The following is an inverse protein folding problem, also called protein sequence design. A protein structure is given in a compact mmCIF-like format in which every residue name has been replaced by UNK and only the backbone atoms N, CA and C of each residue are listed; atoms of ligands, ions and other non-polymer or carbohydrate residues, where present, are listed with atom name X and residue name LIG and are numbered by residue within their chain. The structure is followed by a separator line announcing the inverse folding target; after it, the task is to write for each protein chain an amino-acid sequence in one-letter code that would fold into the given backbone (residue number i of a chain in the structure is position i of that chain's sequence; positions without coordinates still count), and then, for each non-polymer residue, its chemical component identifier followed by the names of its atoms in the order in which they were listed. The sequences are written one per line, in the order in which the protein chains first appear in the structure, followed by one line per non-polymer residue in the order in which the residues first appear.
data_IF_841453513645
#
_entry.id   IF_841453513645
#
_cell.length_a   1.000
_cell.length_b   1.000
_cell.length_c   1.000
_cell.angle_alpha   90.00
_cell.angle_beta   90.00
_cell.angle_gamma   90.00
#
_symmetry.space_group_name_H-M   'P 1'
#
loop_
_entity.id
_entity.type
_entity.pdbx_description
1 polymer ?
#
# COMPACT_ATOMS: atom_id res chain seq x y z
N UNK A 1 16.98 -8.09 -5.44
CA UNK A 1 18.43 -7.88 -5.46
C UNK A 1 17.74 -6.44 -4.64
N UNK A 2 17.80 -6.00 -3.40
CA UNK A 2 18.18 -5.02 -2.76
C UNK A 2 19.45 -4.16 -3.29
N UNK A 3 19.61 -2.68 -4.18
CA UNK A 3 20.66 -2.08 -3.55
C UNK A 3 21.25 -1.67 -2.37
N UNK A 4 21.83 -1.86 -1.73
CA UNK A 4 22.23 -1.27 -0.64
C UNK A 4 23.04 0.10 -0.94
N UNK A 5 22.71 1.01 -0.83
CA UNK A 5 23.75 2.29 -1.15
C UNK A 5 24.29 2.80 0.12
N UNK A 6 26.00 2.16 0.09
CA UNK A 6 26.76 2.35 0.92
C UNK A 6 27.45 4.04 1.05
N UNK A 7 27.34 4.82 2.31
CA UNK A 7 27.87 5.99 2.50
C UNK A 7 29.15 6.27 2.66
N UNK A 8 29.57 7.20 2.91
CA UNK A 8 30.84 7.43 3.28
C UNK A 8 30.99 7.82 4.95
N UNK A 9 31.92 7.18 5.44
CA UNK A 9 32.14 7.09 7.09
C UNK A 9 32.46 8.47 7.48
N UNK A 10 31.38 9.06 8.37
CA UNK A 10 31.40 11.09 8.73
C UNK A 10 31.99 11.12 9.92
N UNK A 11 31.93 10.00 10.77
CA UNK A 11 32.25 10.12 11.99
C UNK A 11 33.73 9.42 12.42
N UNK A 12 34.58 9.07 10.90
CA UNK A 12 35.71 8.73 11.81
C UNK A 12 36.04 6.81 12.03
N UNK A 13 35.31 6.69 12.67
CA UNK A 13 34.61 5.16 13.56
C UNK A 13 35.08 4.02 12.46
N UNK A 14 35.18 4.08 10.78
CA UNK A 14 35.31 2.85 10.86
C UNK A 14 34.51 2.23 9.95
N UNK A 15 33.14 2.46 10.58
CA UNK A 15 31.62 1.56 10.32
C UNK A 15 31.32 2.37 8.70
N UNK A 16 30.71 2.09 8.11
CA UNK A 16 29.93 2.34 6.86
C UNK A 16 28.58 2.28 7.52
N UNK A 17 27.89 3.86 7.92
CA UNK A 17 26.77 3.88 8.02
C UNK A 17 25.83 3.36 6.84
N UNK A 18 24.85 2.51 6.76
CA UNK A 18 23.68 2.19 5.80
C UNK A 18 22.96 2.66 5.98
N UNK A 19 22.47 3.75 5.46
CA UNK A 19 20.87 3.89 5.40
C UNK A 19 20.02 3.12 4.64
N UNK A 20 19.67 1.92 5.31
CA UNK A 20 18.57 0.84 5.21
C UNK A 20 17.58 1.74 4.49
N UNK A 21 17.29 2.27 3.60
CA UNK A 21 15.85 2.76 2.78
C UNK A 21 15.65 1.34 3.08
N UNK A 22 14.96 1.46 3.41
CA UNK A 22 13.35 0.39 4.41
C UNK A 22 12.69 0.48 3.15
N UNK A 23 12.64 -0.52 1.86
CA UNK A 23 11.54 -0.80 0.99
C UNK A 23 9.73 0.28 1.90
N UNK A 24 9.33 0.64 1.63
CA UNK A 24 8.01 1.12 1.88
C UNK A 24 7.08 -0.23 2.33
N UNK A 25 7.04 -0.10 3.52
CA UNK A 25 6.29 -1.69 4.32
C UNK A 25 4.90 -1.24 3.57
N UNK A 26 4.31 -0.36 2.96
CA UNK A 26 3.17 0.16 2.18
C UNK A 26 3.02 -1.68 1.54
N UNK A 27 2.32 -2.01 1.61
CA UNK A 27 1.48 -3.11 0.41
C UNK A 27 0.11 -2.22 -0.60
N UNK A 28 0.48 -2.25 -1.51
CA UNK A 28 -0.60 -1.17 -2.30
C UNK A 28 -2.08 -1.89 -2.27
N UNK A 29 -2.77 -1.21 -1.69
CA UNK A 29 -4.17 -1.81 -1.69
C UNK A 29 -4.57 -3.00 -0.25
N UNK A 30 -3.50 -3.07 0.52
CA UNK A 30 -3.64 -3.34 1.92
C UNK A 30 -4.10 -2.07 2.97
N UNK A 31 -5.38 -1.72 2.76
CA UNK A 31 -6.02 -0.43 3.62
C UNK A 31 -6.37 -0.53 4.91
N UNK A 32 -6.84 -2.11 5.39
CA UNK A 32 -6.60 -1.83 6.53
C UNK A 32 -5.24 -2.51 7.28
N UNK A 33 -4.29 -3.04 6.71
CA UNK A 33 -2.88 -2.90 7.17
C UNK A 33 -3.01 -4.76 7.70
N UNK A 34 -3.81 -5.59 6.44
CA UNK A 34 -4.21 -6.61 7.56
C UNK A 34 -2.96 -7.80 7.00
N UNK A 35 -2.23 -7.20 5.88
CA UNK A 35 -1.02 -8.02 5.03
C UNK A 35 -2.10 -8.55 4.05
N UNK A 36 -2.72 -8.10 3.88
CA UNK A 36 -3.90 -9.02 2.61
C UNK A 36 -4.46 -8.03 2.24
N UNK A 37 -4.10 -8.40 0.81
CA UNK A 37 -5.80 -7.25 -0.04
C UNK A 37 -6.41 -8.16 -0.74
N UNK A 38 -7.85 -7.81 -0.26
CA UNK A 38 -8.92 -8.77 -0.23
C UNK A 38 -10.28 -7.92 -0.84
N UNK A 39 -11.26 -8.36 -0.58
CA UNK A 39 -12.62 -7.53 -0.72
C UNK A 39 -12.70 -6.74 0.72
N UNK A 40 -11.87 -7.10 2.20
CA UNK A 40 -12.08 -6.08 2.65
C UNK A 40 -11.80 -4.45 2.68
N UNK A 41 -10.23 -4.52 2.30
CA UNK A 41 -10.13 -3.34 1.89
C UNK A 41 -11.01 -2.75 1.09
N UNK A 42 -11.02 -3.18 -0.29
CA UNK A 42 -12.39 -2.06 -0.98
C UNK A 42 -13.49 -1.67 0.26
N UNK A 43 -13.91 -2.97 0.80
CA UNK A 43 -15.33 -1.97 2.13
C UNK A 43 -14.67 -0.67 2.61
N UNK A 44 -13.54 -1.15 3.06
CA UNK A 44 -12.95 -0.06 4.35
C UNK A 44 -12.53 1.04 3.89
N UNK A 45 -11.87 0.99 2.48
CA UNK A 45 -11.61 2.18 1.22
C UNK A 45 -13.23 3.10 1.25
N UNK A 46 -14.10 2.07 0.96
CA UNK A 46 -15.63 2.52 0.92
C UNK A 46 -16.36 3.46 1.77
N UNK A 47 -16.01 2.25 3.01
CA UNK A 47 -16.70 3.16 3.88
C UNK A 47 -15.75 4.63 4.47
N UNK A 48 -14.89 4.73 4.67
CA UNK A 48 -14.32 5.77 4.96
C UNK A 48 -14.27 7.12 3.78
N UNK A 49 -15.06 7.01 2.29
CA UNK A 49 -15.72 8.03 1.63
C UNK A 49 -16.85 8.14 2.24
N UNK A 50 -17.43 7.35 2.66
CA UNK A 50 -19.25 7.74 3.13
C UNK A 50 -18.85 8.11 4.68
N UNK A 51 -17.70 8.56 5.01
CA UNK A 51 -17.87 9.67 6.43
C UNK A 51 -18.22 8.26 7.74
N UNK A 52 -18.24 6.98 7.59
CA UNK A 52 -18.24 6.24 8.54
C UNK A 52 -17.67 6.38 9.47
N UNK A 53 -18.25 6.37 11.07
CA UNK A 53 -17.78 6.14 12.31
C UNK A 53 -16.87 5.20 12.54
N UNK A 54 -15.43 5.87 12.87
CA UNK A 54 -14.28 4.81 12.83
C UNK A 54 -13.49 4.24 11.69
N UNK A 55 -14.23 5.05 10.47
CA UNK A 55 -13.23 4.51 9.61
C UNK A 55 -12.70 6.17 8.29
N UNK A 56 -12.03 7.00 9.93
CA UNK A 56 -11.19 7.69 9.55
C UNK A 56 -9.40 7.38 8.32
N UNK A 57 -9.11 8.78 8.26
CA UNK A 57 -7.83 8.26 7.41
C UNK A 57 -6.76 8.01 8.47
N UNK A 58 -6.79 8.28 9.91
CA UNK A 58 -6.00 7.77 10.91
C UNK A 58 -6.66 6.17 11.20
N UNK A 59 -7.24 5.86 10.54
CA UNK A 59 -7.64 4.45 11.07
C UNK A 59 -7.21 3.54 9.51
N UNK A 60 -7.02 4.05 8.72
CA UNK A 60 -6.35 3.48 7.53
C UNK A 60 -5.09 3.70 6.88
N UNK A 61 -4.40 2.32 6.37
CA UNK A 61 -3.17 3.21 5.39
C UNK A 61 -3.43 3.76 4.41
N UNK A 62 -3.24 5.21 4.56
CA UNK A 62 -3.11 6.01 3.22
C UNK A 62 -2.12 5.75 2.45
N UNK A 63 -1.20 5.76 2.84
CA UNK A 63 0.19 5.23 1.64
C UNK A 63 -0.33 3.88 0.91
N UNK A 64 -1.24 2.93 1.50
CA UNK A 64 -1.82 1.75 0.75
C UNK A 64 -3.09 2.10 -0.12
N UNK A 65 -3.65 2.81 0.45
CA UNK A 65 -4.89 3.54 -0.14
C UNK A 65 -4.81 4.12 -1.26
N UNK A 66 -3.64 4.76 -1.56
CA UNK A 66 -3.11 5.62 -3.26
C UNK A 66 -2.61 4.29 -4.20
N UNK A 67 -3.67 3.48 -4.38
CA UNK A 67 -3.05 2.01 -5.18
C UNK A 67 -3.18 3.06 -6.31
N UNK A 68 -3.46 3.54 -7.03
CA UNK A 68 -2.53 4.47 -8.41
C UNK A 68 -1.37 5.06 -8.49
N UNK A 69 -1.02 5.63 -6.60
CA UNK A 69 0.26 6.14 -6.66
C UNK A 69 0.11 7.53 -7.22
N UNK A 70 -0.73 8.53 -7.58
CA UNK A 70 -1.11 10.00 -7.96
C UNK A 70 -1.01 10.67 -6.30
N UNK A 71 -0.63 10.22 -5.65
CA UNK A 71 -0.45 11.21 -3.78
C UNK A 71 -1.53 11.45 -3.71
N UNK A 72 -2.50 11.03 -4.43
CA UNK A 72 -3.86 11.64 -3.55
C UNK A 72 -5.22 10.73 -3.57
N UNK A 73 -5.63 10.29 -2.18
CA UNK A 73 -6.33 8.88 -1.96
C UNK A 73 -7.91 9.45 -2.69
N UNK A 74 -7.83 8.93 -3.47
CA UNK A 74 -9.92 9.40 -4.36
C UNK A 74 -10.75 8.13 -4.71
N UNK A 75 -11.72 8.79 -5.24
CA UNK A 75 -12.52 7.50 -6.03
C UNK A 75 -11.75 7.01 -6.96
N UNK A 76 -10.75 7.23 -7.92
CA UNK A 76 -9.92 6.48 -8.67
C UNK A 76 -9.62 4.61 -8.10
N UNK A 77 -8.70 5.25 -7.06
CA UNK A 77 -7.93 4.12 -5.97
C UNK A 77 -9.01 3.43 -5.61
N UNK A 78 -10.39 3.49 -5.61
CA UNK A 78 -11.29 2.86 -4.86
C UNK A 78 -11.45 2.13 -6.53
N UNK A 79 -11.66 2.57 -7.49
CA UNK A 79 -12.00 1.71 -9.04
C UNK A 79 -10.79 1.04 -9.03
N UNK A 80 -9.30 1.37 -8.85
CA UNK A 80 -8.14 0.51 -9.36
C UNK A 80 -8.39 -0.60 -8.55
N UNK A 81 -8.59 -0.32 -7.19
CA UNK A 81 -8.37 -1.72 -5.99
C UNK A 81 -9.26 -2.71 -6.49
N UNK A 82 -10.58 -2.32 -7.21
CA UNK A 82 -11.70 -3.02 -7.65
C UNK A 82 -11.29 -4.00 -8.53
N UNK A 83 -10.58 -2.91 -9.67
CA UNK A 83 -10.51 -4.00 -10.91
C UNK A 83 -9.16 -4.85 -9.84
N UNK A 84 -8.62 -4.85 -9.64
CA UNK A 84 -7.50 -5.34 -9.22
C UNK A 84 -7.83 -6.73 -8.38
N UNK A 85 -8.96 -7.14 -7.59
CA UNK A 85 -9.49 -7.77 -7.10
C UNK A 85 -10.41 -8.74 -8.32
N UNK A 86 -11.02 -7.93 -8.88
CA UNK A 86 -12.03 -8.79 -10.02
C UNK A 86 -10.99 -10.03 -10.81
N UNK A 87 -9.77 -9.29 -10.98
CA UNK A 87 -9.26 -9.89 -12.32
C UNK A 87 -8.87 -11.41 -11.62
N UNK A 88 -8.89 -11.98 -10.14
CA UNK A 88 -8.47 -12.60 -9.82
C UNK A 88 -9.76 -14.03 -9.57
N UNK A 89 -10.61 -13.91 -10.09
CA UNK A 89 -11.51 -14.94 -9.94
C UNK A 89 -12.89 -14.96 -11.10
N UNK A 90 -12.46 -14.76 -13.04
CA UNK A 90 -12.90 -15.30 -14.05
C UNK A 90 -11.97 -15.82 -14.85
N UNK A 91 -11.20 -16.07 -15.19
CA UNK A 91 -10.17 -17.09 -16.39
C UNK A 91 -9.82 -18.26 -15.87
N UNK A 92 -10.62 -19.45 -15.15
CA UNK A 92 -10.18 -20.78 -15.61
C UNK A 92 -11.37 -21.09 -16.59
N UNK A 93 -11.63 -20.62 -17.98
CA UNK A 93 -12.54 -21.04 -18.46
C UNK A 93 -12.04 -22.85 -18.53
N UNK A 94 -12.42 -23.64 -17.58
CA UNK A 94 -12.60 -24.98 -18.11
C UNK A 94 -12.99 -25.57 -18.86
N UNK A 95 -13.11 -25.67 -19.93
CA UNK A 95 -12.80 -26.69 -20.76
C UNK A 95 -14.67 -27.23 -20.96
#
# INVERSE_FOLDING_TARGET
MEEVKIMADTDGDGEYETELAAEPDVLPGDVNSDKNVNKLDLITLSRHFAGWDGYGAETLDMDAADVNGDGTVNAADRLFLARMLDRWTGYVADR
#
